data_IF_082674591002
#
_entry.id   IF_082674591002
#
_cell.length_a   1.000
_cell.length_b   1.000
_cell.length_c   1.000
_cell.angle_alpha   90.00
_cell.angle_beta   90.00
_cell.angle_gamma   90.00
#
_symmetry.space_group_name_H-M   'P 1'
#
loop_
_entity.id
_entity.type
_entity.pdbx_description
1 polymer ?
#
# COMPACT_ATOMS: atom_id res chain seq x y z
N UNK A 1 3.99 -14.16 5.17
CA UNK A 1 4.25 -12.61 5.65
C UNK A 1 3.93 -12.18 6.65
N UNK A 2 4.41 -11.53 7.09
CA UNK A 2 4.15 -10.57 8.38
C UNK A 2 4.21 -9.37 8.60
N UNK A 3 2.92 -8.70 8.82
CA UNK A 3 3.23 -6.69 8.74
C UNK A 3 3.37 -6.38 10.14
N UNK A 4 4.85 -5.98 9.98
CA UNK A 4 5.08 -4.91 10.91
C UNK A 4 4.45 -3.86 11.12
N UNK A 5 4.46 -2.82 10.32
CA UNK A 5 4.16 -1.75 10.11
C UNK A 5 2.84 -1.54 8.72
N UNK A 6 1.32 -1.06 9.15
CA UNK A 6 0.36 -1.04 8.22
C UNK A 6 0.06 0.69 7.65
N UNK A 7 1.26 0.94 7.46
CA UNK A 7 1.14 2.93 7.40
C UNK A 7 0.96 3.20 5.65
N UNK A 8 1.01 4.38 5.69
CA UNK A 8 0.53 4.96 4.40
C UNK A 8 1.14 6.73 4.75
N UNK A 9 1.38 7.52 3.80
CA UNK A 9 1.45 8.50 3.26
C UNK A 9 0.51 9.51 2.43
N UNK A 10 -0.33 10.52 2.82
CA UNK A 10 -0.92 10.96 2.00
C UNK A 10 -0.21 12.30 1.31
N UNK A 11 -0.18 11.88 0.02
CA UNK A 11 0.67 12.94 -0.85
C UNK A 11 -0.11 14.18 -1.21
N UNK A 12 -1.08 14.23 -0.40
CA UNK A 12 -2.42 15.27 -1.66
C UNK A 12 -2.43 16.22 0.39
N UNK A 13 -2.31 15.83 1.40
CA UNK A 13 -2.17 16.31 2.35
C UNK A 13 -0.89 16.04 3.75
N UNK A 14 -0.06 15.30 2.79
CA UNK A 14 1.04 14.87 4.23
C UNK A 14 0.68 14.37 5.17
N UNK A 15 -0.25 13.94 5.63
CA UNK A 15 -0.17 13.03 6.69
C UNK A 15 0.34 11.59 6.42
N UNK A 16 0.46 11.22 7.68
CA UNK A 16 0.94 10.00 7.94
C UNK A 16 0.30 9.06 8.66
N UNK A 17 -0.37 7.90 8.44
CA UNK A 17 -1.84 7.59 9.30
C UNK A 17 -1.53 5.76 9.05
N UNK A 18 -2.14 4.54 10.13
CA UNK A 18 -1.02 3.56 10.02
C UNK A 18 -2.50 2.87 11.57
N UNK A 19 -2.74 1.96 10.61
CA UNK A 19 -3.73 1.22 11.38
C UNK A 19 -3.35 -0.17 12.02
N UNK A 20 -3.67 0.34 13.11
CA UNK A 20 -2.80 -0.94 14.75
C UNK A 20 -3.35 -1.85 14.73
N UNK A 21 -4.99 -2.25 14.79
CA UNK A 21 -5.74 -3.43 14.61
C UNK A 21 -6.77 -4.07 13.79
N UNK A 22 -7.35 -4.88 13.68
CA UNK A 22 -7.86 -5.72 12.67
C UNK A 22 -9.40 -4.77 11.76
N UNK A 23 -9.65 -3.54 12.91
CA UNK A 23 -10.91 -2.92 12.55
C UNK A 23 -10.32 -1.76 12.89
N UNK A 24 -9.14 -1.37 12.30
CA UNK A 24 -9.02 0.17 12.57
C UNK A 24 -8.85 1.14 11.53
N UNK A 25 -10.12 1.54 11.20
CA UNK A 25 -9.78 2.65 9.44
C UNK A 25 -9.32 3.74 9.97
N UNK A 26 -8.31 3.92 9.29
CA UNK A 26 -7.93 5.86 9.73
C UNK A 26 -7.76 6.38 7.97
N UNK A 27 -8.38 7.59 8.84
CA UNK A 27 -8.07 8.43 7.24
C UNK A 27 -7.01 9.61 7.77
N UNK A 28 -6.86 10.10 6.48
CA UNK A 28 -5.74 11.26 6.76
C UNK A 28 -7.12 12.36 6.67
N UNK A 29 -6.44 13.35 6.90
CA UNK A 29 -7.33 14.91 7.30
C UNK A 29 -8.06 15.35 5.89
N UNK A 30 -7.21 15.12 4.66
CA UNK A 30 -8.32 15.70 3.67
C UNK A 30 -9.05 14.64 3.07
N UNK A 31 -9.33 13.68 3.73
CA UNK A 31 -10.25 12.08 3.11
C UNK A 31 -9.36 11.79 1.88
N UNK A 32 -8.43 11.81 1.18
CA UNK A 32 -7.89 11.72 0.45
C UNK A 32 -7.86 10.05 0.32
N UNK A 33 -7.14 9.51 1.60
CA UNK A 33 -6.00 7.98 1.89
C UNK A 33 -6.25 7.39 3.26
N UNK A 34 -6.85 6.42 2.91
CA UNK A 34 -7.16 5.72 4.33
C UNK A 34 -6.37 3.92 4.50
N UNK A 35 -6.22 3.53 5.61
CA UNK A 35 -5.24 2.50 5.60
C UNK A 35 -6.34 1.65 6.66
N UNK A 36 -6.32 0.63 6.38
CA UNK A 36 -7.29 -0.67 7.59
C UNK A 36 -6.49 -1.92 7.71
N UNK A 37 -7.20 -2.68 8.70
CA UNK A 37 -6.79 -4.35 9.16
C UNK A 37 -5.42 -4.37 10.07
N UNK A 38 -4.78 -3.46 10.19
CA UNK A 38 -3.79 -3.96 11.60
C UNK A 38 -2.97 -4.43 10.88
N UNK A 39 -1.97 -5.51 11.99
CA UNK A 39 -1.33 -6.46 11.40
C UNK A 39 -1.74 -7.80 10.54
N UNK A 40 -3.19 -7.72 10.39
CA UNK A 40 -3.83 -9.19 9.65
C UNK A 40 -3.99 -9.07 8.25
N UNK A 41 -4.16 -7.88 8.12
CA UNK A 41 -3.87 -7.73 6.49
C UNK A 41 -3.70 -5.79 6.42
N UNK A 42 -3.47 -5.87 4.80
CA UNK A 42 -3.13 -4.28 4.30
C UNK A 42 -4.93 -3.91 3.09
N UNK A 43 -5.37 -3.17 3.65
CA UNK A 43 -6.04 -2.23 2.83
C UNK A 43 -5.98 -1.09 3.14
N UNK A 44 -5.93 -0.48 1.27
CA UNK A 44 -5.85 1.02 1.09
C UNK A 44 -7.28 1.54 0.39
N UNK A 45 -7.71 2.34 0.85
CA UNK A 45 -8.34 3.46 -0.09
C UNK A 45 -7.80 4.77 -0.32
N UNK A 46 -7.69 5.11 -1.90
CA UNK A 46 -7.58 6.14 -2.24
C UNK A 46 -8.77 6.61 -3.39
N UNK A 47 -8.93 8.46 -3.24
CA UNK A 47 -9.16 8.98 -3.92
C UNK A 47 -8.47 8.88 -6.10
N UNK A 48 -6.60 8.88 -5.72
CA UNK A 48 -6.07 8.99 -6.39
C UNK A 48 -5.34 7.96 -6.08
N UNK A 49 -4.98 6.98 -7.41
CA UNK A 49 -3.48 6.22 -6.78
C UNK A 49 -2.25 6.87 -6.54
N UNK A 50 -2.15 7.82 -7.07
CA UNK A 50 -0.95 8.89 -6.91
C UNK A 50 -0.51 9.81 -5.51
N UNK A 51 -2.13 10.11 -4.87
CA UNK A 51 -2.50 10.51 -3.80
C UNK A 51 -1.73 9.20 -2.17
N UNK A 52 -1.53 8.39 -2.70
CA UNK A 52 -1.05 7.36 -1.83
C UNK A 52 0.83 7.12 -2.15
N UNK A 53 1.17 7.01 -1.17
CA UNK A 53 2.60 6.34 -0.64
C UNK A 53 2.73 5.53 0.16
N UNK A 54 2.65 4.48 0.05
CA UNK A 54 2.42 3.17 0.84
C UNK A 54 4.18 3.03 1.61
N UNK A 55 3.91 3.13 3.06
CA UNK A 55 5.05 3.09 4.00
C UNK A 55 5.22 1.67 4.88
N UNK A 56 4.40 1.25 4.44
CA UNK A 56 4.15 -0.98 4.73
C UNK A 56 5.49 -1.48 5.28
N UNK A 57 5.70 -1.90 6.59
CA UNK A 57 7.11 -2.69 6.79
C UNK A 57 6.11 -4.71 6.75
N UNK A 58 6.84 -4.96 5.92
CA UNK A 58 6.30 -6.52 5.66
C UNK A 58 7.75 -7.35 6.11
N UNK A 59 7.20 -8.71 6.89
CA UNK A 59 8.42 -9.43 7.13
C UNK A 59 8.38 -10.54 6.00
N UNK A 60 9.27 -11.56 5.35
CA UNK A 60 8.32 -12.36 4.57
C UNK A 60 9.37 -13.46 4.99
N UNK A 61 9.62 -14.34 5.25
CA UNK A 61 10.15 -16.40 5.27
C UNK A 61 10.06 -16.32 4.14
N UNK A 62 11.52 -16.82 3.94
CA UNK A 62 12.05 -17.26 2.36
C UNK A 62 12.21 -18.69 2.83
N UNK A 63 12.00 -19.51 4.04
CA UNK A 63 11.25 -20.73 4.15
C UNK A 63 9.79 -21.47 3.57
N UNK A 64 9.14 -20.16 3.45
CA UNK A 64 7.33 -20.38 3.54
C UNK A 64 7.80 -19.87 1.78
N UNK A 65 7.21 -20.78 0.84
CA UNK A 65 7.13 -21.13 -0.53
C UNK A 65 6.16 -19.95 -1.67
N UNK A 66 5.17 -19.31 -0.22
CA UNK A 66 4.56 -18.72 -0.92
C UNK A 66 4.84 -17.23 -0.42
N UNK A 67 5.68 -16.96 0.41
CA UNK A 67 6.26 -15.14 1.19
C UNK A 67 7.55 -14.84 0.06
N UNK A 68 8.34 -16.48 -0.02
CA UNK A 68 9.49 -16.30 -1.60
C UNK A 68 8.62 -15.75 -3.17
N UNK A 69 7.68 -16.58 -3.32
CA UNK A 69 6.97 -16.28 -4.63
C UNK A 69 6.22 -14.60 -4.31
N UNK A 70 5.99 -14.09 -3.25
CA UNK A 70 4.85 -12.77 -2.86
C UNK A 70 6.41 -11.36 -3.43
N UNK A 71 7.32 -12.14 -2.34
CA UNK A 71 8.84 -10.99 -2.94
C UNK A 71 9.17 -11.22 -4.19
N UNK A 72 9.20 -12.42 -4.67
CA UNK A 72 9.61 -12.48 -6.55
C UNK A 72 8.65 -11.57 -7.56
N UNK A 73 7.25 -11.15 -6.89
CA UNK A 73 6.43 -10.80 -7.64
C UNK A 73 6.79 -9.18 -7.16
N UNK A 74 6.99 -8.83 -5.60
CA UNK A 74 7.25 -7.28 -5.68
C UNK A 74 8.28 -6.78 -6.23
N UNK A 75 9.39 -7.40 -6.11
CA UNK A 75 10.72 -7.17 -6.84
C UNK A 75 10.50 -7.09 -8.71
N UNK A 76 9.59 -7.46 -9.39
CA UNK A 76 9.27 -7.41 -10.36
C UNK A 76 8.14 -7.40 -11.07
N UNK A 77 7.33 -6.21 -10.20
CA UNK A 77 6.21 -5.79 -10.51
C UNK A 77 5.60 -6.09 -12.03
N UNK A 78 5.02 -7.22 -12.34
CA UNK A 78 4.18 -6.89 -13.53
C UNK A 78 2.74 -5.78 -13.95
N UNK A 79 3.67 -4.82 -14.86
CA UNK A 79 3.86 -3.51 -15.10
C UNK A 79 2.50 -3.12 -14.69
N UNK A 80 2.53 -1.92 -13.77
CA UNK A 80 1.38 -1.31 -13.14
C UNK A 80 0.22 -0.62 -14.40
N UNK A 81 -1.40 -0.90 -13.68
CA UNK A 81 -2.27 -0.29 -14.65
C UNK A 81 -1.99 0.71 -15.47
N UNK A 82 -2.23 0.71 -16.81
CA UNK A 82 -1.93 1.36 -17.25
C UNK A 82 -1.48 2.66 -17.55
N UNK A 83 -0.43 3.18 -16.80
CA UNK A 83 0.01 4.97 -17.08
C UNK A 83 -0.06 5.28 -18.85
N UNK A 84 -0.85 5.45 -19.24
CA UNK A 84 -1.35 6.53 -20.23
C UNK A 84 0.42 7.57 -20.88
N UNK A 85 0.86 7.02 -21.88
CA UNK A 85 2.46 7.43 -22.15
C UNK A 85 2.19 8.91 -22.53
N UNK A 86 2.99 10.17 -22.50
CA UNK A 86 2.60 11.61 -22.91
C UNK A 86 2.17 11.38 -24.60
N UNK A 87 2.30 10.30 -25.05
CA UNK A 87 2.07 10.07 -26.63
C UNK A 87 0.40 9.56 -26.54
N UNK A 88 -0.33 9.53 -25.39
CA UNK A 88 -1.66 8.68 -25.68
C UNK A 88 -2.52 9.91 -25.85
N UNK A 89 -1.79 11.14 -25.49
CA UNK A 89 -3.06 12.70 -25.59
C UNK A 89 -2.29 13.49 -26.80
N UNK A 90 -1.46 13.00 -27.73
CA UNK A 90 -1.50 13.44 -28.68
C UNK A 90 -1.84 13.01 -30.23
#
# INVERSE_FOLDING_TARGET
>A
MKIVKNRARCINCGDIIESTSTHDIKSCSCGSVTVDGGKDYIRRGFKKIEDLEDLSICVYYLSDPQDKRLLEIEKNPRKPYKTKKLRDFL
#
